data_IF_352823863985
#
_entry.id   IF_352823863985
#
_cell.length_a   1.000
_cell.length_b   1.000
_cell.length_c   1.000
_cell.angle_alpha   90.00
_cell.angle_beta   90.00
_cell.angle_gamma   90.00
#
_symmetry.space_group_name_H-M   'P 1'
#
loop_
_entity.id
_entity.type
_entity.pdbx_description
1 polymer ?
#
# COMPACT_ATOMS: atom_id res chain seq x y z
N UNK A 1 13.43 -0.89 -2.94
CA UNK A 1 13.91 0.59 -3.08
C UNK A 1 13.67 1.38 -1.59
N UNK A 2 14.47 2.09 -1.27
CA UNK A 2 14.48 2.52 0.08
C UNK A 2 13.40 3.54 0.19
N UNK A 3 12.55 4.05 1.40
CA UNK A 3 11.15 4.45 1.14
C UNK A 3 11.11 5.99 0.49
N UNK A 4 12.36 6.44 0.70
CA UNK A 4 12.22 7.87 0.08
C UNK A 4 11.82 7.95 -1.69
N UNK A 5 12.88 6.64 -2.15
CA UNK A 5 13.18 6.56 -3.92
C UNK A 5 11.29 6.19 -4.00
N UNK A 6 10.64 5.19 -3.49
CA UNK A 6 9.11 5.05 -3.22
C UNK A 6 8.69 6.08 -3.54
N UNK A 7 8.09 7.22 -2.46
CA UNK A 7 7.71 8.40 -1.95
C UNK A 7 7.61 9.50 -3.52
N UNK A 8 8.88 9.44 -3.94
CA UNK A 8 9.28 10.15 -4.83
C UNK A 8 8.58 9.72 -6.27
N UNK A 9 8.42 8.33 -6.67
CA UNK A 9 7.89 7.54 -7.69
C UNK A 9 6.17 7.64 -7.81
N UNK A 10 5.84 6.88 -6.81
CA UNK A 10 4.72 6.61 -6.34
C UNK A 10 3.81 7.12 -5.16
N UNK A 11 4.44 8.14 -4.47
CA UNK A 11 3.57 8.30 -2.89
C UNK A 11 2.62 9.34 -3.49
N UNK A 12 2.16 10.06 -4.56
CA UNK A 12 1.29 10.44 -5.00
C UNK A 12 -0.12 9.82 -5.35
N UNK A 13 0.19 8.22 -5.76
CA UNK A 13 -0.40 7.44 -6.54
C UNK A 13 -1.45 7.57 -5.70
N UNK A 14 -2.88 7.46 -6.02
CA UNK A 14 -3.86 6.90 -5.08
C UNK A 14 -4.51 5.67 -5.14
N UNK A 15 -4.83 4.97 -4.22
CA UNK A 15 -5.23 3.16 -3.76
C UNK A 15 -6.23 3.71 -3.28
N UNK A 16 -7.60 2.50 -3.29
CA UNK A 16 -8.08 2.18 -2.18
C UNK A 16 -8.48 0.89 -2.05
N UNK A 17 -8.92 1.12 -0.93
CA UNK A 17 -9.36 -0.05 0.14
C UNK A 17 -10.17 -1.48 -0.90
N UNK A 18 -9.47 -2.44 -0.61
CA UNK A 18 -9.92 -3.57 -2.06
C UNK A 18 -10.36 -4.86 -1.08
N UNK A 19 -10.05 -5.45 -0.18
CA UNK A 19 -9.88 -6.56 0.33
C UNK A 19 -9.36 -5.95 1.95
N UNK A 20 -9.29 -7.17 2.68
CA UNK A 20 -8.83 -7.72 3.80
C UNK A 20 -8.56 -9.12 3.82
N UNK A 21 -7.55 -10.04 4.71
CA UNK A 21 -7.46 -11.36 4.87
C UNK A 21 -6.40 -11.83 6.09
N UNK A 22 -7.21 -12.39 7.01
CA UNK A 22 -6.39 -11.64 8.50
C UNK A 22 -6.15 -10.86 8.78
N UNK A 23 -4.64 -10.30 8.44
CA UNK A 23 -4.33 -9.23 9.61
C UNK A 23 -3.67 -8.31 8.36
N UNK A 24 -4.23 -8.69 7.46
CA UNK A 24 -3.15 -7.92 6.10
C UNK A 24 -4.94 -7.07 5.31
N UNK A 25 -4.41 -5.83 5.37
CA UNK A 25 -5.36 -5.21 4.18
C UNK A 25 -4.68 -4.88 2.82
N UNK A 26 -5.50 -4.72 1.99
CA UNK A 26 -5.21 -4.84 0.72
C UNK A 26 -5.47 -3.39 0.08
N UNK A 27 -5.13 -2.45 -0.20
CA UNK A 27 -5.12 -0.93 -1.19
C UNK A 27 -4.78 -1.99 -2.31
N UNK A 28 -5.85 -1.12 -3.19
CA UNK A 28 -5.33 -1.15 -4.91
C UNK A 28 -5.19 0.07 -5.85
N UNK A 29 -4.95 0.33 -6.76
CA UNK A 29 -4.73 1.51 -7.53
C UNK A 29 -3.73 1.38 -9.41
N UNK A 30 -3.96 2.30 -9.38
CA UNK A 30 -2.71 2.22 -10.88
C UNK A 30 -1.99 4.03 -10.90
N UNK A 31 -0.81 3.74 -11.60
CA UNK A 31 -0.12 4.73 -11.67
C UNK A 31 -0.80 5.70 -12.74
N UNK A 32 -0.07 6.86 -13.29
CA UNK A 32 -0.37 7.19 -14.43
C UNK A 32 -0.31 6.88 -15.73
N UNK A 33 0.77 5.67 -15.50
CA UNK A 33 0.97 4.83 -16.56
C UNK A 33 0.46 3.67 -16.54
N UNK A 34 -0.51 3.62 -16.39
CA UNK A 34 -1.28 2.21 -16.11
C UNK A 34 -0.92 0.70 -15.74
N UNK A 35 0.24 0.96 -14.22
CA UNK A 35 0.65 0.33 -13.99
C UNK A 35 -0.34 -0.16 -12.38
N UNK A 36 -0.30 -1.60 -12.73
CA UNK A 36 -1.32 -1.88 -11.45
C UNK A 36 -0.27 -1.46 -9.72
N UNK A 37 -0.64 -1.09 -9.38
CA UNK A 37 -0.39 -0.99 -7.97
C UNK A 37 -1.15 -1.87 -6.56
N UNK A 38 -0.22 -2.18 -6.15
CA UNK A 38 -0.91 -2.71 -5.00
C UNK A 38 -0.21 -2.68 -3.29
N UNK A 39 -0.91 -1.89 -2.60
CA UNK A 39 -0.48 -1.67 -1.10
C UNK A 39 -0.44 -3.35 -0.12
N UNK A 40 0.15 -3.69 1.00
CA UNK A 40 -0.56 -4.22 2.10
C UNK A 40 -0.19 -2.87 3.27
N UNK A 41 -1.03 -3.12 4.39
CA UNK A 41 -1.13 -2.29 5.44
C UNK A 41 -1.27 -3.58 6.61
N UNK A 42 -0.50 -4.01 7.81
CA UNK A 42 -1.01 -4.83 8.37
C UNK A 42 -0.04 -6.38 8.48
N UNK A 43 0.51 -6.98 9.66
CA UNK A 43 0.65 -8.52 9.14
C UNK A 43 0.31 -9.40 10.15
N UNK A 44 0.08 -8.52 11.50
CA UNK A 44 0.20 -9.33 12.94
C UNK A 44 -1.19 -8.52 13.71
N UNK A 45 -1.73 -9.79 14.34
CA UNK A 45 -2.96 -8.98 15.12
C UNK A 45 -2.74 -8.02 15.62
N UNK A 46 -1.79 -7.22 16.19
CA UNK A 46 -1.68 -6.09 16.50
C UNK A 46 -1.93 -5.04 15.87
N UNK A 47 -1.01 -5.04 14.47
CA UNK A 47 -1.23 -4.26 13.33
C UNK A 47 -2.67 -3.47 12.88
N UNK A 48 -4.03 -4.59 12.98
CA UNK A 48 -5.02 -4.52 12.74
C UNK A 48 -5.48 -3.21 13.28
N UNK A 49 -5.22 -2.84 14.38
CA UNK A 49 -6.09 -1.99 15.02
C UNK A 49 -5.67 -0.13 14.46
N UNK A 50 -4.57 -0.30 14.00
CA UNK A 50 -3.76 1.00 13.33
C UNK A 50 -4.30 1.55 12.30
N UNK A 51 -5.09 0.87 11.49
CA UNK A 51 -5.45 1.37 10.46
C UNK A 51 -7.12 1.23 10.42
N UNK A 52 -7.38 2.23 10.46
CA UNK A 52 -9.00 2.79 9.85
C UNK A 52 -9.28 2.73 8.09
N UNK A 53 -9.81 1.90 8.06
CA UNK A 53 -10.28 1.13 6.63
C UNK A 53 -11.76 2.31 6.26
N UNK A 54 -11.57 3.05 4.96
CA UNK A 54 -12.59 3.58 4.37
C UNK A 54 -12.76 3.44 2.84
N UNK A 55 -13.61 3.39 2.39
CA UNK A 55 -14.25 3.82 0.54
C UNK A 55 -13.16 5.16 0.20
N UNK A 56 -12.73 5.72 0.57
CA UNK A 56 -12.28 7.06 -0.45
C UNK A 56 -10.69 6.30 -0.86
N UNK A 57 -10.60 7.28 -1.26
CA UNK A 57 -8.73 7.30 -1.99
C UNK A 57 -7.84 7.82 -0.54
N UNK A 58 -6.82 7.17 -0.90
CA UNK A 58 -5.40 7.87 0.37
C UNK A 58 -4.49 7.59 -0.69
N UNK A 59 -3.36 8.57 -0.63
CA UNK A 59 -2.57 8.16 -1.55
C UNK A 59 -1.35 7.53 -0.40
N UNK A 60 -0.20 7.21 -1.41
CA UNK A 60 0.40 5.93 -0.94
C UNK A 60 1.36 6.55 0.17
N UNK A 61 1.96 8.01 0.15
CA UNK A 61 2.28 8.89 0.85
C UNK A 61 1.55 8.54 1.94
N UNK A 62 0.21 8.99 2.50
CA UNK A 62 -0.94 9.27 3.67
C UNK A 62 -0.59 7.80 3.86
N UNK A 63 -0.93 6.36 2.92
CA UNK A 63 -1.45 5.33 3.47
C UNK A 63 0.01 4.92 4.22
N UNK A 64 1.30 5.31 3.95
CA UNK A 64 2.30 4.85 4.63
C UNK A 64 1.98 2.64 4.58
N UNK A 65 2.31 2.22 3.81
CA UNK A 65 2.11 0.84 3.86
C UNK A 65 3.22 0.15 4.04
N UNK A 66 3.33 -0.87 4.63
CA UNK A 66 4.39 -1.73 4.79
C UNK A 66 5.37 -2.75 3.96
N UNK A 67 4.50 -2.83 2.77
CA UNK A 67 4.76 -3.32 0.93
C UNK A 67 4.01 -3.09 -0.25
N UNK A 68 4.79 -2.90 -0.77
CA UNK A 68 4.10 -1.90 -2.54
C UNK A 68 4.49 -3.26 -3.34
N UNK A 69 3.81 -3.59 -3.97
CA UNK A 69 4.04 -4.36 -5.29
C UNK A 69 2.97 -3.60 -6.58
N UNK A 70 4.34 -3.47 -7.67
CA UNK A 70 3.61 -2.52 -8.85
C UNK A 70 4.40 -3.64 -10.24
N UNK A 71 2.78 -3.81 -10.85
CA UNK A 71 2.72 -5.00 -11.33
C UNK A 71 3.26 -6.52 -11.14
N UNK A 72 3.17 -6.79 -10.01
CA UNK A 72 3.07 -8.25 -9.20
C UNK A 72 4.66 -8.22 -9.04
N UNK A 73 5.27 -7.40 -8.84
CA UNK A 73 6.70 -7.33 -8.37
C UNK A 73 6.52 -6.65 -7.37
N UNK A 74 6.97 -6.70 -6.00
CA UNK A 74 7.71 -6.54 -4.57
C UNK A 74 8.73 -5.26 -4.82
N UNK A 75 8.22 -4.22 -5.02
CA UNK A 75 9.17 -2.68 -4.87
C UNK A 75 9.90 -2.26 -3.75
N UNK A 76 8.88 -2.40 -2.68
CA UNK A 76 9.34 -1.74 -1.60
C UNK A 76 8.37 -2.83 -0.19
N UNK A 77 8.96 -3.71 1.13
CA UNK A 77 8.91 -4.21 1.69
C UNK A 77 9.57 -3.72 3.34
N UNK A 78 8.71 -2.97 4.49
CA UNK A 78 9.27 -3.47 5.85
C UNK A 78 9.48 -4.31 6.59
N UNK A 79 8.73 -5.44 6.24
CA UNK A 79 8.69 -6.50 6.61
C UNK A 79 10.35 -6.83 6.91
N UNK A 80 10.77 -6.63 8.65
CA UNK A 80 11.99 -7.53 9.20
C UNK A 80 11.51 -8.82 9.84
#
# INVERSE_FOLDING_TARGET
>A
MEWDEVLEKYGDVKVKFSSYYKYTFTFKGKTENNEEVICHVGWTPDDIYEVSVDTKEITIRELDPDEIEINGKVVYTDRW
#
